data_IF_081602830716
#
_entry.id   IF_081602830716
#
_cell.length_a   1.000
_cell.length_b   1.000
_cell.length_c   1.000
_cell.angle_alpha   90.00
_cell.angle_beta   90.00
_cell.angle_gamma   90.00
#
_symmetry.space_group_name_H-M   'P 1'
#
loop_
_entity.id
_entity.type
_entity.pdbx_description
1 polymer ?
#
# COMPACT_ATOMS: atom_id res chain seq x y z
N UNK A 1 61.71 -7.70 -18.75
CA UNK A 1 62.45 -6.55 -18.47
C UNK A 1 61.63 -5.49 -18.31
N UNK A 2 61.48 -5.37 -17.01
CA UNK A 2 61.71 -5.02 -15.71
C UNK A 2 60.24 -4.00 -15.26
N UNK A 3 59.78 -4.65 -14.25
CA UNK A 3 60.04 -4.70 -12.42
C UNK A 3 60.02 -3.07 -12.14
N UNK A 4 58.94 -2.72 -11.47
CA UNK A 4 58.86 -1.51 -10.60
C UNK A 4 57.83 -1.00 -10.91
N UNK A 5 57.16 -1.21 -8.94
CA UNK A 5 57.30 -0.97 -7.56
C UNK A 5 56.28 0.30 -7.23
N UNK A 6 55.82 -0.55 -6.41
CA UNK A 6 54.98 -0.02 -5.45
C UNK A 6 55.38 1.07 -4.40
N UNK A 7 55.01 2.22 -3.96
CA UNK A 7 54.80 1.83 -2.45
C UNK A 7 53.10 2.77 -1.82
N UNK A 8 53.25 2.04 -0.96
CA UNK A 8 52.06 2.65 0.09
C UNK A 8 52.81 3.67 0.99
N UNK A 9 52.03 5.07 0.88
CA UNK A 9 51.88 5.73 2.52
C UNK A 9 50.44 6.06 2.69
N UNK A 10 50.62 5.03 4.19
CA UNK A 10 49.23 5.48 4.67
C UNK A 10 49.32 7.16 5.42
N UNK A 11 48.97 7.97 5.03
CA UNK A 11 48.38 9.52 5.80
C UNK A 11 47.58 9.62 6.90
N UNK A 12 47.58 9.25 8.14
CA UNK A 12 46.52 9.38 8.66
C UNK A 12 46.34 10.92 8.95
N UNK A 13 45.58 11.35 8.26
CA UNK A 13 45.37 12.89 9.01
C UNK A 13 44.36 13.24 10.00
N UNK A 14 44.73 13.15 11.30
CA UNK A 14 44.16 13.20 12.34
C UNK A 14 43.08 14.38 12.62
N UNK A 15 41.83 14.60 12.28
CA UNK A 15 40.84 15.42 13.00
C UNK A 15 41.08 15.91 14.28
N UNK A 16 41.18 17.54 14.90
CA UNK A 16 41.02 18.06 15.88
C UNK A 16 40.03 17.79 16.39
N UNK A 17 39.89 17.43 18.14
CA UNK A 17 39.27 18.51 18.91
C UNK A 17 37.89 19.07 18.50
N UNK A 18 36.62 17.37 19.40
CA UNK A 18 35.36 17.62 18.91
C UNK A 18 35.05 17.89 20.54
N UNK A 19 34.75 18.98 21.01
CA UNK A 19 34.98 19.14 22.47
C UNK A 19 33.80 18.64 23.14
N UNK A 20 33.69 18.13 24.81
CA UNK A 20 32.61 17.73 25.06
C UNK A 20 31.72 18.42 25.58
N UNK A 21 30.90 19.23 24.83
CA UNK A 21 29.73 19.95 25.75
C UNK A 21 28.65 19.78 24.18
N UNK A 22 27.61 18.48 24.37
CA UNK A 22 26.09 18.77 24.49
C UNK A 22 25.34 17.29 24.70
N UNK A 23 25.51 16.98 25.76
CA UNK A 23 25.33 15.95 26.42
C UNK A 23 23.50 16.68 26.69
N UNK A 24 22.51 16.24 25.96
CA UNK A 24 20.95 16.95 26.48
C UNK A 24 20.52 15.76 27.73
N UNK A 25 20.64 16.52 29.05
CA UNK A 25 20.66 16.16 30.57
C UNK A 25 19.11 15.71 30.13
N UNK A 26 18.81 14.31 30.26
CA UNK A 26 17.54 13.99 30.54
C UNK A 26 17.27 13.27 31.77
N UNK A 27 18.18 13.54 32.55
CA UNK A 27 17.86 13.53 34.43
C UNK A 27 17.03 15.09 35.16
N UNK A 28 15.91 15.25 34.08
CA UNK A 28 15.30 16.22 35.24
C UNK A 28 14.64 15.23 36.20
N UNK A 29 15.40 15.42 37.31
CA UNK A 29 14.68 14.54 38.57
C UNK A 29 13.33 15.57 38.69
N UNK A 30 12.39 14.72 38.49
CA UNK A 30 10.58 15.23 38.92
C UNK A 30 10.87 15.03 40.64
N UNK A 31 11.13 15.88 41.69
CA UNK A 31 10.87 16.12 42.33
C UNK A 31 9.04 15.10 43.14
N UNK A 32 9.12 14.28 43.61
CA UNK A 32 8.07 13.81 43.99
C UNK A 32 7.83 14.67 44.79
N UNK A 33 6.64 15.68 44.95
CA UNK A 33 6.06 16.05 46.33
C UNK A 33 5.30 15.60 46.80
N UNK A 34 5.01 14.95 48.21
CA UNK A 34 4.17 14.29 48.87
C UNK A 34 3.15 13.88 48.66
N UNK A 35 2.86 12.64 47.64
CA UNK A 35 1.70 11.92 47.44
C UNK A 35 0.93 11.22 48.79
N UNK A 36 0.41 11.86 49.13
CA UNK A 36 -0.82 11.60 50.84
C UNK A 36 -1.45 10.16 50.00
N UNK A 37 -1.25 9.01 50.41
CA UNK A 37 -2.20 7.32 50.00
C UNK A 37 -3.72 7.65 49.79
N UNK A 38 -4.14 8.66 49.31
CA UNK A 38 -5.57 8.76 49.40
C UNK A 38 -6.46 8.82 48.00
N UNK A 39 -5.23 8.96 47.10
CA UNK A 39 -5.76 9.41 45.71
C UNK A 39 -5.35 8.65 44.72
N UNK A 40 -4.68 7.47 44.78
CA UNK A 40 -3.90 6.67 44.01
C UNK A 40 -5.18 5.82 43.00
N UNK A 41 -6.53 5.08 43.25
CA UNK A 41 -7.35 4.72 42.81
C UNK A 41 -8.12 5.92 41.24
N UNK A 42 -8.18 7.08 41.79
CA UNK A 42 -8.48 8.11 40.88
C UNK A 42 -7.49 8.17 39.85
N UNK A 43 -6.35 8.35 40.00
CA UNK A 43 -5.63 8.65 38.99
C UNK A 43 -5.80 7.65 38.09
N UNK A 44 -5.22 5.97 38.55
CA UNK A 44 -5.15 4.51 37.65
C UNK A 44 -6.68 4.87 36.95
N UNK A 45 -7.96 5.66 37.44
CA UNK A 45 -9.16 5.23 35.92
C UNK A 45 -8.88 6.11 35.51
N UNK A 46 -8.34 7.45 35.65
CA UNK A 46 -8.32 8.56 34.60
C UNK A 46 -7.30 8.17 33.76
N UNK A 47 -5.99 7.38 34.29
CA UNK A 47 -5.37 7.04 33.06
C UNK A 47 -5.61 5.96 32.04
N UNK A 48 -6.44 4.81 32.68
CA UNK A 48 -7.32 4.04 32.02
C UNK A 48 -8.00 4.57 30.74
N UNK A 49 -8.89 5.17 30.93
CA UNK A 49 -9.65 6.71 29.90
C UNK A 49 -9.13 6.88 28.93
N UNK A 50 -8.00 7.10 29.24
CA UNK A 50 -6.88 8.26 27.45
C UNK A 50 -6.15 7.02 27.30
N UNK A 51 -5.73 5.77 27.31
CA UNK A 51 -5.80 4.70 26.31
C UNK A 51 -6.38 3.69 25.92
N UNK A 52 -8.03 4.34 25.13
CA UNK A 52 -8.34 3.71 24.21
C UNK A 52 -7.83 3.83 22.49
N UNK A 53 -7.78 2.68 22.17
CA UNK A 53 -7.38 2.98 20.87
C UNK A 53 -8.48 2.75 20.13
N UNK A 54 -8.26 3.93 19.02
CA UNK A 54 -8.98 3.91 17.94
C UNK A 54 -9.90 2.94 17.22
N UNK A 55 -11.03 2.83 17.39
CA UNK A 55 -11.66 1.60 16.30
C UNK A 55 -12.69 2.88 15.60
N UNK A 56 -12.73 2.07 14.18
CA UNK A 56 -13.23 2.95 13.61
C UNK A 56 -14.97 1.69 13.45
N UNK A 57 -16.06 3.14 13.74
CA UNK A 57 -17.10 2.12 13.22
C UNK A 57 -17.81 2.71 11.56
N UNK A 58 -18.77 1.88 11.19
CA UNK A 58 -19.67 1.81 9.68
C UNK A 58 -19.91 3.32 9.49
N UNK A 59 -20.42 3.92 10.34
CA UNK A 59 -20.77 5.18 10.18
C UNK A 59 -20.00 6.28 10.05
N UNK A 60 -18.57 6.05 10.46
CA UNK A 60 -17.65 7.35 10.83
C UNK A 60 -16.85 7.31 9.37
N UNK A 61 -17.07 6.25 8.41
CA UNK A 61 -15.75 6.47 7.22
C UNK A 61 -17.06 7.10 6.15
N UNK A 62 -16.35 8.12 5.62
CA UNK A 62 -16.56 9.25 4.25
C UNK A 62 -15.87 7.80 3.60
N UNK A 63 -16.46 7.90 2.42
CA UNK A 63 -15.79 7.10 0.99
C UNK A 63 -15.55 7.99 -0.46
N UNK A 64 -15.31 8.36 -1.07
CA UNK A 64 -14.34 9.02 -1.61
C UNK A 64 -14.29 8.34 -3.11
N UNK A 65 -13.96 8.62 -4.23
CA UNK A 65 -14.08 8.08 -5.50
C UNK A 65 -12.77 8.51 -6.04
N UNK A 66 -12.01 7.27 -6.80
CA UNK A 66 -10.69 7.46 -7.13
C UNK A 66 -10.62 6.98 -8.61
N UNK A 67 -9.93 8.06 -9.40
CA UNK A 67 -9.77 7.29 -11.12
C UNK A 67 -8.34 7.34 -10.86
N UNK A 68 -8.02 6.01 -11.59
CA UNK A 68 -6.41 5.81 -11.88
C UNK A 68 -6.48 5.91 -13.75
N UNK A 69 -5.66 6.37 -14.08
CA UNK A 69 -5.29 5.92 -15.78
C UNK A 69 -4.09 4.99 -15.63
N UNK A 70 -4.56 4.09 -16.11
CA UNK A 70 -3.76 2.66 -16.47
C UNK A 70 -2.69 3.12 -18.04
N UNK A 71 -2.80 4.20 -18.62
CA UNK A 71 -2.38 4.06 -19.81
C UNK A 71 -0.60 4.12 -19.31
N UNK A 72 0.09 3.32 -20.11
CA UNK A 72 1.95 3.19 -19.83
C UNK A 72 2.29 2.75 -18.69
N UNK A 73 1.29 2.73 -17.66
CA UNK A 73 1.60 2.58 -16.33
C UNK A 73 1.94 0.93 -16.29
N UNK A 74 2.79 0.00 -15.04
CA UNK A 74 3.40 -0.62 -15.10
C UNK A 74 1.96 -1.81 -14.00
N UNK A 75 1.59 -3.07 -14.91
CA UNK A 75 0.08 -3.31 -13.83
C UNK A 75 0.27 -3.69 -12.79
N UNK A 76 1.86 -3.89 -12.15
CA UNK A 76 1.66 -4.06 -10.48
C UNK A 76 1.91 -2.67 -9.69
N UNK A 77 1.87 -1.46 -10.58
CA UNK A 77 2.33 -0.48 -9.50
C UNK A 77 0.23 0.27 -9.27
N UNK A 78 0.11 -0.01 -11.16
CA UNK A 78 -1.72 0.38 -10.66
C UNK A 78 -2.24 -0.42 -9.44
N UNK A 79 -1.72 -1.80 -9.46
CA UNK A 79 -2.61 -2.68 -8.87
C UNK A 79 -2.39 -2.47 -7.53
N UNK A 80 -1.37 -1.97 -7.25
CA UNK A 80 -0.91 -1.73 -5.84
C UNK A 80 -1.37 -0.79 -5.11
N UNK A 81 -1.50 0.40 -5.96
CA UNK A 81 -2.14 2.05 -5.51
C UNK A 81 -3.77 1.34 -5.37
N UNK A 82 -4.30 0.86 -6.26
CA UNK A 82 -5.72 0.32 -6.44
C UNK A 82 -5.67 -0.14 -5.07
N UNK A 83 -5.35 -1.51 -4.90
CA UNK A 83 -5.61 -2.19 -3.58
C UNK A 83 -5.02 -1.46 -1.86
N UNK A 84 -4.65 0.00 -2.30
CA UNK A 84 -4.07 0.41 -1.22
C UNK A 84 -5.87 1.52 -0.74
N UNK A 85 -5.94 1.85 -1.81
CA UNK A 85 -7.00 2.67 -1.81
C UNK A 85 -8.01 1.97 -1.49
N UNK A 86 -8.54 0.84 -2.18
CA UNK A 86 -9.42 0.05 -1.74
C UNK A 86 -9.15 -0.69 -0.21
N UNK A 87 -8.54 -0.71 -0.22
CA UNK A 87 -8.18 -1.68 1.96
C UNK A 87 -8.42 -0.02 2.62
N UNK A 88 -8.15 0.93 1.87
CA UNK A 88 -8.16 2.59 2.78
C UNK A 88 -6.72 2.36 3.87
N UNK A 89 -5.44 2.18 3.47
CA UNK A 89 -4.52 2.39 4.08
C UNK A 89 -3.87 3.55 3.69
N UNK A 90 -4.28 4.85 2.94
CA UNK A 90 -3.81 5.71 3.32
C UNK A 90 -5.07 6.67 3.70
N UNK A 91 -5.88 6.12 4.65
CA UNK A 91 -6.64 6.67 5.81
C UNK A 91 -5.68 6.53 7.07
N UNK A 92 -5.83 7.41 7.94
CA UNK A 92 -5.60 7.43 9.31
C UNK A 92 -6.53 6.54 10.37
N UNK A 93 -8.12 6.51 9.86
CA UNK A 93 -8.56 5.80 10.57
C UNK A 93 -8.91 3.92 10.34
N UNK A 94 -8.00 3.63 9.35
CA UNK A 94 -7.80 2.63 8.87
C UNK A 94 -7.49 1.56 10.06
N UNK A 95 -8.93 0.61 10.13
CA UNK A 95 -8.86 -0.87 10.88
C UNK A 95 -8.89 -1.77 10.25
N UNK A 96 -8.64 -2.85 10.94
CA UNK A 96 -8.76 -4.54 9.53
C UNK A 96 -10.02 -4.94 10.13
N UNK A 97 -10.57 -4.94 11.05
CA UNK A 97 -12.53 -5.69 10.93
C UNK A 97 -13.35 -5.03 10.31
N UNK A 98 -12.69 -3.38 9.69
CA UNK A 98 -13.91 -2.51 9.12
C UNK A 98 -13.88 -1.98 7.85
N UNK A 99 -14.64 -1.76 6.83
CA UNK A 99 -14.22 -1.44 5.46
C UNK A 99 -13.97 -0.17 5.67
N UNK A 100 -12.98 0.71 5.64
CA UNK A 100 -12.80 2.24 5.38
C UNK A 100 -12.53 2.26 4.18
N UNK A 101 -12.30 1.48 3.18
CA UNK A 101 -11.61 1.68 1.91
C UNK A 101 -12.59 2.51 1.31
N UNK A 102 -11.78 2.94 0.17
CA UNK A 102 -12.39 3.96 -1.04
C UNK A 102 -13.14 3.30 -2.13
N UNK A 103 -13.65 4.18 -3.37
CA UNK A 103 -13.67 3.29 -4.42
C UNK A 103 -12.98 3.52 -5.48
N UNK A 104 -12.91 2.59 -6.28
CA UNK A 104 -11.47 2.96 -6.94
C UNK A 104 -12.18 2.97 -8.84
N UNK A 105 -12.15 3.26 -9.57
CA UNK A 105 -11.79 3.20 -11.53
C UNK A 105 -10.82 3.01 -11.98
N UNK A 106 -10.66 1.79 -12.32
CA UNK A 106 -9.65 2.21 -13.44
C UNK A 106 -9.68 2.56 -14.64
N UNK A 107 -9.08 2.94 -15.96
CA UNK A 107 -9.18 3.48 -17.08
C UNK A 107 -7.99 2.92 -17.95
N UNK A 108 -8.41 2.63 -19.48
CA UNK A 108 -7.44 2.24 -20.41
C UNK A 108 -6.58 0.73 -19.97
N UNK A 109 -7.65 -0.03 -19.53
CA UNK A 109 -7.02 -1.36 -18.78
C UNK A 109 -5.85 -2.23 -20.40
N UNK A 110 -6.67 -2.09 -21.16
CA UNK A 110 -5.90 -2.22 -22.65
C UNK A 110 -4.49 -1.80 -22.73
N UNK A 111 -4.29 -0.73 -22.21
CA UNK A 111 -2.87 -0.03 -22.50
C UNK A 111 -1.75 -0.16 -21.59
N UNK A 112 -2.48 -1.11 -20.07
CA UNK A 112 -1.01 -1.33 -19.12
C UNK A 112 -0.04 -2.15 -19.22
N UNK A 113 1.23 -1.61 -19.54
CA UNK A 113 2.59 -2.57 -19.54
C UNK A 113 2.80 -3.37 -18.50
N UNK A 114 3.30 -4.25 -19.08
CA UNK A 114 4.00 -5.29 -18.57
C UNK A 114 5.32 -5.50 -18.55
N UNK A 115 6.36 -5.65 -17.42
CA UNK A 115 7.65 -5.58 -17.50
C UNK A 115 8.23 -7.03 -17.97
N UNK A 116 9.29 -7.15 -19.00
CA UNK A 116 10.10 -8.27 -19.29
C UNK A 116 9.78 -8.73 -20.37
N UNK A 117 9.54 -10.14 -20.69
CA UNK A 117 9.08 -11.28 -21.31
C UNK A 117 7.53 -11.69 -20.95
N UNK A 118 7.03 -10.76 -19.65
CA UNK A 118 5.65 -11.45 -19.02
C UNK A 118 4.76 -11.46 -19.97
N UNK A 119 4.59 -10.41 -21.12
CA UNK A 119 4.14 -11.05 -22.42
C UNK A 119 3.36 -12.07 -23.03
N UNK A 120 4.28 -12.82 -23.28
CA UNK A 120 4.44 -14.24 -23.53
C UNK A 120 4.73 -15.46 -22.33
N UNK A 121 5.35 -15.19 -21.17
CA UNK A 121 5.82 -16.10 -20.48
C UNK A 121 4.82 -16.07 -19.66
N UNK A 122 3.53 -15.44 -19.15
CA UNK A 122 3.18 -14.76 -18.29
C UNK A 122 1.58 -15.77 -18.61
N UNK A 123 1.38 -16.83 -17.90
CA UNK A 123 0.29 -18.02 -18.08
C UNK A 123 -1.06 -17.62 -17.02
N UNK A 124 -2.61 -17.58 -17.53
CA UNK A 124 -3.50 -17.20 -16.35
C UNK A 124 -3.86 -19.47 -16.19
N UNK A 125 -3.94 -19.88 -15.11
CA UNK A 125 -4.46 -21.15 -15.20
C UNK A 125 -5.84 -21.05 -14.54
N UNK A 126 -6.97 -21.85 -15.18
CA UNK A 126 -8.21 -21.78 -14.74
C UNK A 126 -8.05 -23.80 -14.52
N UNK A 127 -8.93 -23.83 -13.61
CA UNK A 127 -9.68 -25.12 -13.12
C UNK A 127 -11.01 -25.47 -12.92
N UNK A 128 -11.81 -26.17 -13.64
CA UNK A 128 -13.10 -26.49 -13.81
C UNK A 128 -13.68 -27.04 -12.66
N UNK A 129 -12.84 -27.98 -12.31
CA UNK A 129 -13.07 -28.99 -10.73
C UNK A 129 -13.49 -30.66 -11.59
N UNK A 130 -13.21 -30.45 -13.00
CA UNK A 130 -13.11 -31.70 -13.55
C UNK A 130 -11.56 -32.72 -14.28
N UNK A 131 -11.50 -34.24 -14.07
CA UNK A 131 -10.30 -34.15 -14.52
C UNK A 131 -10.24 -33.87 -15.96
N UNK A 132 -8.88 -33.60 -16.34
CA UNK A 132 -8.82 -32.71 -17.62
C UNK A 132 -8.74 -31.78 -18.05
N UNK A 133 -9.96 -30.44 -16.81
CA UNK A 133 -10.47 -29.67 -16.83
C UNK A 133 -9.40 -28.24 -16.57
N UNK A 134 -8.17 -28.76 -16.68
CA UNK A 134 -6.85 -27.41 -16.64
C UNK A 134 -6.94 -26.72 -17.80
N UNK A 135 -7.48 -25.39 -17.88
CA UNK A 135 -7.08 -24.40 -19.22
C UNK A 135 -6.21 -23.30 -18.55
N UNK A 136 -5.31 -23.06 -19.56
CA UNK A 136 -4.09 -22.09 -19.66
C UNK A 136 -4.36 -20.96 -21.19
N UNK A 137 -4.11 -19.48 -20.35
CA UNK A 137 -4.38 -18.93 -20.95
C UNK A 137 -3.06 -17.86 -21.21
N UNK A 138 -2.09 -17.27 -22.11
CA UNK A 138 -1.92 -16.23 -22.36
C UNK A 138 -2.22 -14.88 -22.20
N UNK A 139 -1.15 -14.33 -21.31
CA UNK A 139 -1.29 -12.63 -21.43
C UNK A 139 -1.90 -12.30 -22.31
N UNK A 140 -0.76 -12.30 -23.86
CA UNK A 140 -1.38 -11.70 -24.85
C UNK A 140 -2.78 -11.71 -25.29
N UNK A 141 -2.84 -13.14 -25.27
CA UNK A 141 -4.57 -13.77 -25.59
C UNK A 141 -5.43 -13.22 -25.46
N UNK A 142 -5.30 -13.44 -23.52
CA UNK A 142 -6.44 -12.36 -22.51
C UNK A 142 -6.13 -10.82 -22.50
N UNK A 143 -5.45 -10.09 -23.17
CA UNK A 143 -5.54 -9.00 -22.93
C UNK A 143 -6.27 -8.61 -24.38
N UNK A 144 -6.41 -9.24 -25.46
CA UNK A 144 -6.93 -9.05 -26.45
C UNK A 144 -8.98 -9.74 -26.00
N UNK A 145 -9.16 -10.27 -25.34
CA UNK A 145 -10.64 -10.44 -24.91
C UNK A 145 -10.97 -9.75 -23.64
N UNK A 146 -9.99 -9.87 -22.83
CA UNK A 146 -10.84 -8.94 -21.59
C UNK A 146 -9.33 -8.41 -21.05
N UNK A 147 -9.37 -7.08 -21.54
CA UNK A 147 -8.04 -6.46 -20.82
C UNK A 147 -8.16 -6.22 -19.06
N UNK A 148 -9.55 -6.24 -19.08
CA UNK A 148 -9.82 -5.83 -16.90
C UNK A 148 -9.71 -6.85 -16.60
N UNK A 149 -9.51 -8.10 -16.76
CA UNK A 149 -9.31 -9.32 -16.00
C UNK A 149 -7.52 -9.44 -15.63
N UNK A 150 -6.94 -8.51 -16.39
CA UNK A 150 -5.43 -8.51 -16.28
C UNK A 150 -5.93 -7.40 -15.16
N UNK A 151 -5.67 -6.60 -14.63
CA UNK A 151 -5.89 -5.48 -13.37
C UNK A 151 -6.61 -6.12 -12.46
N UNK A 152 -8.02 -6.60 -12.57
CA UNK A 152 -8.68 -7.26 -11.75
C UNK A 152 -8.09 -8.47 -10.74
N UNK A 153 -7.44 -9.27 -11.49
CA UNK A 153 -6.72 -10.28 -10.73
C UNK A 153 -5.47 -9.88 -10.11
N UNK A 154 -4.80 -9.03 -10.97
CA UNK A 154 -3.62 -8.44 -9.84
C UNK A 154 -4.16 -7.93 -8.56
N UNK A 155 -4.87 -7.03 -8.74
CA UNK A 155 -5.57 -6.07 -7.36
C UNK A 155 -6.29 -7.41 -6.60
N UNK A 156 -6.67 -8.61 -7.32
CA UNK A 156 -7.12 -9.28 -5.96
C UNK A 156 -6.80 -10.29 -5.23
N UNK A 157 -5.62 -10.16 -6.07
CA UNK A 157 -4.35 -11.24 -5.42
C UNK A 157 -3.36 -10.18 -3.90
N UNK A 158 -3.50 -8.67 -4.16
CA UNK A 158 -3.18 -7.70 -3.22
C UNK A 158 -3.91 -7.37 -1.91
N UNK A 159 -5.65 -8.16 -2.02
CA UNK A 159 -6.35 -7.94 -1.08
C UNK A 159 -6.60 -9.23 -0.17
N UNK A 160 -7.03 -9.13 0.88
CA UNK A 160 -7.15 -9.89 1.92
C UNK A 160 -8.03 -11.21 0.88
N UNK A 161 -8.20 -12.45 1.33
CA UNK A 161 -9.17 -13.71 0.69
C UNK A 161 -9.69 -13.70 1.68
N UNK A 162 -10.87 -12.73 2.54
CA UNK A 162 -11.50 -13.26 3.10
C UNK A 162 -13.02 -12.73 2.70
N UNK A 163 -14.13 -12.43 3.80
CA UNK A 163 -15.77 -12.61 3.60
C UNK A 163 -15.33 -10.57 3.47
N UNK A 164 -14.71 -9.77 4.12
CA UNK A 164 -14.50 -8.39 4.33
C UNK A 164 -13.63 -8.36 2.73
N UNK A 165 -12.60 -8.65 2.53
CA UNK A 165 -11.73 -8.85 0.88
C UNK A 165 -13.11 -9.11 0.13
N UNK A 166 -13.87 -9.68 -0.06
CA UNK A 166 -14.90 -9.89 -1.10
C UNK A 166 -15.66 -8.45 -1.31
N UNK A 167 -15.98 -8.10 -0.43
CA UNK A 167 -17.11 -6.62 -0.23
C UNK A 167 -16.30 -5.46 -0.75
N UNK A 168 -14.37 -5.55 -0.12
CA UNK A 168 -13.79 -4.66 -0.82
C UNK A 168 -13.82 -4.63 -2.03
N UNK A 169 -13.24 -5.92 -3.08
CA UNK A 169 -12.93 -6.35 -4.12
C UNK A 169 -14.32 -5.61 -5.34
N UNK A 170 -15.63 -5.74 -4.51
CA UNK A 170 -16.36 -4.89 -4.94
C UNK A 170 -16.47 -3.91 -5.88
N UNK A 171 -15.99 -2.73 -4.84
CA UNK A 171 -15.50 -1.55 -4.58
C UNK A 171 -14.62 -1.46 -6.19
N UNK A 172 -13.78 -1.59 -6.87
CA UNK A 172 -13.20 -1.70 -7.95
C UNK A 172 -13.83 -2.28 -8.80
N UNK A 173 -13.78 -1.00 -10.13
CA UNK A 173 -14.03 -1.40 -11.08
C UNK A 173 -13.15 -0.80 -12.47
N UNK A 174 -13.51 -1.83 -13.12
CA UNK A 174 -12.27 -1.68 -14.50
C UNK A 174 -12.79 -1.55 -15.57
N UNK A 175 -12.44 -0.41 -16.41
CA UNK A 175 -13.08 -0.65 -18.10
C UNK A 175 -11.77 -0.67 -19.27
N UNK A 176 -12.09 -0.96 -20.00
CA UNK A 176 -11.33 -0.96 -21.22
C UNK A 176 -10.62 -0.09 -21.67
N UNK A 177 -11.38 0.85 -22.03
CA UNK A 177 -10.89 2.30 -23.21
C UNK A 177 -10.81 3.21 -21.71
N UNK A 178 -11.19 4.22 -22.08
CA UNK A 178 -10.99 5.83 -21.26
C UNK A 178 -12.42 6.49 -20.59
N UNK A 179 -13.52 5.71 -21.45
CA UNK A 179 -15.35 6.42 -20.80
C UNK A 179 -15.41 5.35 -19.72
N UNK A 180 -16.45 6.29 -18.55
CA UNK A 180 -16.53 5.28 -17.68
C UNK A 180 -18.06 5.76 -17.37
N UNK A 181 -19.34 5.22 -16.71
CA UNK A 181 -20.14 5.75 -17.02
C UNK A 181 -20.62 6.33 -15.21
N UNK A 182 -19.31 6.90 -14.30
CA UNK A 182 -19.31 7.11 -12.95
C UNK A 182 -19.22 8.29 -12.64
N UNK A 183 -19.52 9.38 -14.00
CA UNK A 183 -19.34 10.88 -13.81
C UNK A 183 -20.20 11.56 -12.82
N UNK A 184 -21.06 11.11 -12.47
CA UNK A 184 -22.35 11.76 -11.58
C UNK A 184 -21.30 11.69 -10.11
N UNK A 185 -20.64 10.76 -9.56
CA UNK A 185 -19.86 10.45 -8.48
C UNK A 185 -18.84 11.64 -8.52
N UNK A 186 -18.03 12.20 -9.51
CA UNK A 186 -17.22 12.92 -9.76
C UNK A 186 -15.95 12.56 -9.17
N UNK A 187 -15.48 11.66 -9.62
CA UNK A 187 -14.26 10.83 -9.53
C UNK A 187 -12.78 11.75 -9.21
N UNK A 188 -12.34 11.40 -8.14
CA UNK A 188 -10.86 12.05 -8.24
C UNK A 188 -9.57 11.89 -8.97
N UNK A 189 -9.39 12.36 -9.83
CA UNK A 189 -8.20 11.59 -10.69
C UNK A 189 -6.78 11.43 -10.03
N UNK A 190 -6.19 10.48 -9.79
CA UNK A 190 -5.07 9.87 -8.93
C UNK A 190 -3.75 9.39 -10.30
N UNK A 191 -2.69 10.73 -10.26
CA UNK A 191 -1.39 10.39 -10.74
C UNK A 191 -1.06 9.27 -10.20
N UNK A 192 -0.49 8.24 -10.89
CA UNK A 192 1.22 7.16 -10.60
C UNK A 192 2.18 7.66 -10.62
N UNK A 193 3.05 8.03 -9.94
CA UNK A 193 4.67 8.40 -9.49
C UNK A 193 5.07 7.28 -10.45
N UNK A 194 5.60 8.03 -12.16
CA UNK A 194 6.40 6.87 -12.43
C UNK A 194 8.16 7.21 -11.78
N UNK A 195 8.40 6.09 -11.28
CA UNK A 195 9.86 5.75 -10.85
C UNK A 195 10.47 5.10 -11.98
#
# INVERSE_FOLDING_TARGET
MALADTPSSCLAAALPGASAQNRPSWTKRISIGNLTLGDTSRSFRAFSALMKTFSAKAGDVSRKWWLIDARDQVLGQVALKAANLLRGKEKVILTPHVDTGDFVIVINAEKVRLTGKKEEQKSYMSFSGYVGGHKSENVRARRLRHPELLIERAVRGMIPHNRLGRAIYRKLKVYRGDAHPHAAQQPQVIALAHK
#
